data_IF_124070808146
#
_entry.id   IF_124070808146
#
_cell.length_a   1.000
_cell.length_b   1.000
_cell.length_c   1.000
_cell.angle_alpha   90.00
_cell.angle_beta   90.00
_cell.angle_gamma   90.00
#
_symmetry.space_group_name_H-M   'P 1'
#
loop_
_entity.id
_entity.type
_entity.pdbx_description
1 polymer ?
#
# COMPACT_ATOMS: atom_id res chain seq x y z
N UNK A 1 -3.75 24.94 -11.12
CA UNK A 1 -4.96 23.92 -12.27
C UNK A 1 -5.71 22.79 -10.73
N UNK A 2 -7.02 22.83 -10.76
CA UNK A 2 -7.64 22.02 -10.13
C UNK A 2 -7.58 20.43 -10.93
N UNK A 3 -6.59 19.74 -11.07
CA UNK A 3 -6.32 18.16 -11.36
C UNK A 3 -7.63 17.17 -10.70
N UNK A 4 -8.46 17.68 -11.68
CA UNK A 4 -9.68 16.48 -11.59
C UNK A 4 -9.08 15.22 -11.98
N UNK A 5 -9.22 13.90 -10.92
CA UNK A 5 -8.78 12.78 -11.21
C UNK A 5 -9.91 12.69 -12.28
N UNK A 6 -9.28 11.52 -13.20
CA UNK A 6 -10.20 11.45 -14.61
C UNK A 6 -11.10 9.95 -13.76
N UNK A 7 -12.65 10.14 -13.78
CA UNK A 7 -13.54 8.91 -13.30
C UNK A 7 -13.62 8.22 -14.61
N UNK A 8 -13.23 7.37 -14.63
CA UNK A 8 -13.53 6.57 -16.08
C UNK A 8 -14.87 5.36 -15.92
N UNK A 9 -16.14 5.18 -16.97
CA UNK A 9 -16.89 4.86 -16.43
C UNK A 9 -17.32 3.49 -17.72
N UNK A 10 -17.58 2.25 -17.17
CA UNK A 10 -17.05 1.12 -18.68
C UNK A 10 -18.39 0.01 -18.03
N UNK A 11 -18.55 -0.72 -18.75
CA UNK A 11 -19.25 -1.77 -18.24
C UNK A 11 -19.15 -3.09 -18.66
N UNK A 12 -19.09 -4.51 -18.52
CA UNK A 12 -19.31 -5.91 -18.79
C UNK A 12 -20.60 -6.43 -18.83
N UNK A 13 -20.30 -7.94 -19.21
CA UNK A 13 -21.25 -8.87 -19.18
C UNK A 13 -22.33 -8.38 -17.81
N UNK A 14 -21.25 -8.39 -16.83
CA UNK A 14 -21.91 -8.82 -15.19
C UNK A 14 -21.75 -7.31 -14.02
N UNK A 15 -20.98 -6.37 -14.50
CA UNK A 15 -20.69 -5.03 -13.91
C UNK A 15 -20.68 -3.82 -14.98
N UNK A 16 -21.40 -2.77 -13.92
CA UNK A 16 -21.16 -1.36 -14.54
C UNK A 16 -19.76 -0.92 -13.65
N UNK A 17 -18.67 -0.48 -14.36
CA UNK A 17 -17.73 -0.38 -13.10
C UNK A 17 -17.28 1.43 -13.59
N UNK A 18 -17.17 1.84 -11.89
CA UNK A 18 -16.60 3.20 -11.66
C UNK A 18 -14.87 3.35 -11.32
N UNK A 19 -14.26 3.75 -12.13
CA UNK A 19 -13.11 3.33 -11.66
C UNK A 19 -12.50 5.15 -11.91
N UNK A 20 -11.92 5.11 -10.65
CA UNK A 20 -11.58 6.85 -10.12
C UNK A 20 -9.51 6.40 -9.95
N UNK A 21 -8.86 7.06 -10.22
CA UNK A 21 -7.13 7.20 -10.28
C UNK A 21 -6.93 7.99 -9.45
N UNK A 22 -5.80 7.76 -8.87
CA UNK A 22 -5.10 9.08 -8.13
C UNK A 22 -3.62 8.70 -8.19
N UNK A 23 -3.13 9.67 -8.66
CA UNK A 23 -1.55 9.44 -8.85
C UNK A 23 -1.25 9.93 -7.55
N UNK A 24 -1.49 10.24 -6.40
CA UNK A 24 -1.04 10.75 -5.41
C UNK A 24 -2.07 11.00 -3.89
N UNK A 25 -1.42 10.89 -2.93
CA UNK A 25 -2.43 11.61 -1.56
C UNK A 25 -2.89 12.84 -1.86
N UNK A 26 -1.82 13.60 -2.10
CA UNK A 26 -1.78 14.54 -2.68
C UNK A 26 -3.11 15.40 -3.77
N UNK A 27 -3.23 14.47 -4.22
CA UNK A 27 -4.20 14.94 -5.43
C UNK A 27 -5.85 13.91 -5.04
N UNK A 28 -5.50 13.57 -4.42
CA UNK A 28 -7.19 12.88 -3.67
C UNK A 28 -7.60 13.72 -2.48
N UNK A 29 -6.47 14.21 -1.78
CA UNK A 29 -7.07 15.61 -1.39
C UNK A 29 -7.19 16.85 -1.59
N UNK A 30 -6.30 17.21 -2.78
CA UNK A 30 -7.01 18.48 -3.77
C UNK A 30 -8.56 18.27 -4.31
N UNK A 31 -9.24 16.62 -4.84
CA UNK A 31 -10.22 16.41 -5.12
C UNK A 31 -11.20 16.61 -4.05
N UNK A 32 -11.27 16.41 -2.64
CA UNK A 32 -11.65 16.27 -1.56
C UNK A 32 -11.84 17.12 -1.30
N UNK A 33 -11.18 18.33 -0.97
CA UNK A 33 -10.94 19.80 -0.86
C UNK A 33 -11.95 20.76 -1.67
N UNK A 34 -12.01 20.15 -3.03
CA UNK A 34 -12.59 20.83 -3.73
C UNK A 34 -14.03 20.38 -3.76
N UNK A 35 -14.88 19.94 -2.93
CA UNK A 35 -15.92 19.50 -2.08
C UNK A 35 -16.69 18.64 -3.19
N UNK A 36 -16.43 17.47 -3.93
CA UNK A 36 -16.71 16.82 -5.02
C UNK A 36 -18.28 16.55 -4.86
N UNK A 37 -19.39 16.44 -5.99
CA UNK A 37 -20.57 16.93 -5.69
C UNK A 37 -21.18 15.56 -5.19
N UNK A 38 -22.32 15.45 -4.48
CA UNK A 38 -22.59 13.94 -3.82
C UNK A 38 -23.99 13.76 -4.64
N UNK A 39 -23.94 12.37 -5.26
CA UNK A 39 -24.98 11.79 -5.60
C UNK A 39 -26.25 11.54 -4.55
N UNK A 40 -26.98 12.53 -4.38
CA UNK A 40 -28.11 12.51 -3.42
C UNK A 40 -29.03 12.11 -3.72
N UNK A 41 -29.19 11.38 -5.04
CA UNK A 41 -30.18 10.21 -5.72
C UNK A 41 -29.94 8.79 -4.53
N UNK A 42 -28.64 8.60 -4.32
CA UNK A 42 -28.33 7.40 -4.08
C UNK A 42 -27.77 7.39 -2.61
N UNK A 43 -27.03 8.93 -2.33
CA UNK A 43 -26.86 8.86 -0.91
C UNK A 43 -27.22 10.11 -0.25
N UNK A 44 -28.70 9.55 0.34
CA UNK A 44 -29.25 10.29 1.10
C UNK A 44 -28.78 11.12 2.41
N UNK A 45 -28.23 9.98 3.22
CA UNK A 45 -27.32 10.56 4.26
C UNK A 45 -26.01 10.37 4.06
N UNK A 46 -25.01 10.94 4.10
CA UNK A 46 -23.56 10.59 3.81
C UNK A 46 -22.77 9.81 4.98
N UNK A 47 -22.67 8.65 5.27
CA UNK A 47 -21.82 7.89 6.34
C UNK A 47 -20.23 8.58 6.66
N UNK A 48 -19.71 9.23 5.39
CA UNK A 48 -18.94 9.85 5.46
C UNK A 48 -18.36 10.91 6.28
N UNK A 49 -19.66 11.56 6.90
CA UNK A 49 -20.35 13.14 7.55
C UNK A 49 -20.56 12.47 8.96
N UNK A 50 -21.96 11.81 8.97
CA UNK A 50 -22.67 11.18 10.17
C UNK A 50 -22.39 10.10 10.90
N UNK A 51 -21.05 9.35 10.84
CA UNK A 51 -20.88 7.97 11.44
C UNK A 51 -19.95 8.68 12.67
N UNK A 52 -20.45 7.69 13.59
CA UNK A 52 -20.38 7.73 14.82
C UNK A 52 -18.03 7.85 15.03
N UNK A 53 -18.21 8.50 15.81
CA UNK A 53 -16.11 8.41 15.61
C UNK A 53 -16.11 7.25 16.31
N UNK A 54 -16.29 6.41 17.03
CA UNK A 54 -15.75 5.37 18.03
C UNK A 54 -15.42 4.50 16.87
N UNK A 55 -16.62 4.10 15.93
CA UNK A 55 -16.17 3.64 14.13
C UNK A 55 -15.57 4.32 13.66
N UNK A 56 -16.09 5.38 12.86
CA UNK A 56 -15.26 6.27 11.44
C UNK A 56 -14.15 7.05 11.88
N UNK A 57 -13.94 7.18 13.35
CA UNK A 57 -12.83 7.97 13.65
C UNK A 57 -13.17 9.38 13.87
N UNK A 58 -12.09 10.47 13.47
CA UNK A 58 -12.46 11.85 13.44
C UNK A 58 -13.06 12.20 12.13
N UNK A 59 -13.87 13.49 12.81
CA UNK A 59 -14.46 14.03 11.38
C UNK A 59 -13.81 14.16 9.69
N UNK A 60 -14.59 14.06 8.76
CA UNK A 60 -14.63 14.59 7.58
C UNK A 60 -12.97 15.53 7.57
N UNK A 61 -13.31 16.43 7.81
CA UNK A 61 -11.94 17.54 7.36
C UNK A 61 -11.03 17.42 8.06
N UNK A 62 -10.89 16.51 9.20
CA UNK A 62 -9.57 16.07 9.90
C UNK A 62 -9.09 15.01 9.29
N UNK A 63 -10.23 13.88 9.06
CA UNK A 63 -9.36 12.92 7.83
C UNK A 63 -8.72 13.39 6.35
N UNK A 64 -9.74 14.70 5.86
CA UNK A 64 -9.13 15.11 4.28
C UNK A 64 -7.38 15.35 5.24
N UNK A 65 -7.30 16.22 6.30
CA UNK A 65 -6.01 16.91 6.13
C UNK A 65 -4.83 15.83 6.56
N UNK A 66 -5.47 15.02 7.30
CA UNK A 66 -4.16 13.63 7.33
C UNK A 66 -3.68 13.05 5.53
N UNK A 67 -3.94 13.25 4.82
CA UNK A 67 -3.93 13.12 3.77
C UNK A 67 -2.40 14.01 3.40
N UNK A 68 -2.49 15.04 3.52
CA UNK A 68 -1.48 15.85 3.97
C UNK A 68 -0.21 15.91 5.07
N UNK A 69 -1.16 16.19 6.61
CA UNK A 69 -0.09 16.81 7.30
C UNK A 69 0.27 15.10 8.12
N UNK A 70 -0.07 14.29 7.78
CA UNK A 70 0.01 12.77 8.60
C UNK A 70 -0.91 12.00 9.80
N UNK A 71 -0.66 11.42 10.09
CA UNK A 71 -1.70 10.74 11.03
C UNK A 71 -1.17 10.21 12.26
N UNK A 72 -1.18 10.91 13.44
CA UNK A 72 -0.65 10.27 14.34
C UNK A 72 -1.05 8.95 15.33
N UNK A 73 -2.48 8.77 15.50
CA UNK A 73 -2.77 7.82 16.25
C UNK A 73 -2.51 6.67 15.95
N UNK A 74 -2.19 6.05 17.36
CA UNK A 74 -1.68 4.76 16.84
C UNK A 74 -0.25 4.49 16.05
N UNK A 75 0.38 5.56 15.92
CA UNK A 75 1.51 5.66 14.53
C UNK A 75 3.00 4.94 15.56
N UNK A 76 3.17 5.23 17.05
CA UNK A 76 4.40 5.26 17.94
C UNK A 76 4.07 3.73 17.39
N UNK A 77 3.45 2.64 18.69
CA UNK A 77 2.86 1.24 18.24
C UNK A 77 3.34 0.65 17.02
N UNK A 78 2.80 1.30 15.70
CA UNK A 78 3.51 0.86 14.50
C UNK A 78 4.89 0.97 14.32
N UNK A 79 5.52 1.70 14.56
CA UNK A 79 6.37 2.45 14.61
C UNK A 79 7.46 1.17 15.28
N UNK A 80 7.08 1.31 16.36
CA UNK A 80 7.84 -0.15 17.31
C UNK A 80 7.78 -1.51 16.73
N UNK A 81 6.47 -1.71 16.29
CA UNK A 81 5.86 -3.50 16.12
C UNK A 81 7.16 -3.56 14.58
N UNK A 82 6.59 -2.43 13.82
CA UNK A 82 7.89 -2.02 12.52
C UNK A 82 8.79 -2.61 12.38
N UNK A 83 9.66 -2.01 13.70
CA UNK A 83 10.99 -2.14 14.39
C UNK A 83 11.70 -3.68 15.02
N UNK A 84 10.67 -4.12 15.27
CA UNK A 84 10.58 -5.51 16.02
C UNK A 84 10.63 -6.52 15.00
N UNK A 85 9.66 -6.59 14.28
CA UNK A 85 10.10 -7.15 13.02
C UNK A 85 10.87 -7.08 12.06
N UNK A 86 11.29 -5.94 11.50
CA UNK A 86 12.14 -5.59 10.78
C UNK A 86 14.30 -6.14 11.48
N UNK A 87 14.06 -6.11 12.97
CA UNK A 87 15.50 -6.51 13.46
C UNK A 87 15.46 -8.00 13.04
N UNK A 88 14.82 -8.50 12.45
CA UNK A 88 15.13 -10.44 12.22
C UNK A 88 15.37 -10.54 11.39
N UNK A 89 15.01 -9.26 9.88
CA UNK A 89 15.24 -9.32 8.81
C UNK A 89 16.98 -9.17 8.48
N UNK A 90 17.84 -11.17 7.97
CA UNK A 90 18.87 -11.08 7.62
C UNK A 90 19.12 -10.29 6.58
N UNK A 91 19.48 -8.75 6.22
CA UNK A 91 19.70 -8.20 5.21
C UNK A 91 20.88 -8.54 4.83
N UNK A 92 20.85 -9.52 3.53
CA UNK A 92 22.11 -9.18 2.70
C UNK A 92 22.33 -8.35 2.06
N UNK A 93 22.62 -7.36 1.81
CA UNK A 93 22.53 -6.08 1.11
C UNK A 93 23.79 -6.47 -0.49
N UNK A 94 22.70 -6.60 -1.65
CA UNK A 94 23.30 -6.63 -2.40
C UNK A 94 23.07 -5.46 -3.44
N UNK A 95 23.79 -4.59 -2.88
CA UNK A 95 23.69 -3.15 -3.29
C UNK A 95 25.00 -3.33 -4.54
N UNK A 96 24.59 -2.62 -5.66
CA UNK A 96 25.35 -1.84 -6.69
C UNK A 96 26.77 -1.61 -6.02
N UNK A 97 28.28 -2.77 -6.19
CA UNK A 97 29.28 -2.15 -5.97
C UNK A 97 29.77 -1.51 -6.98
N UNK A 98 30.54 -0.14 -6.49
CA UNK A 98 31.99 0.80 -7.73
C UNK A 98 32.98 -0.10 -7.61
N UNK A 99 32.96 -0.49 -8.59
CA UNK A 99 34.36 -0.78 -8.84
C UNK A 99 35.49 -0.49 -9.82
N UNK A 100 36.58 -0.08 -9.41
CA UNK A 100 37.76 0.20 -10.13
C UNK A 100 37.21 0.35 -11.72
N UNK A 101 37.55 0.53 -12.86
CA UNK A 101 38.06 0.68 -13.94
C UNK A 101 38.87 1.72 -14.96
N UNK A 102 39.10 1.67 -16.15
CA UNK A 102 39.73 2.45 -16.90
C UNK A 102 38.55 3.32 -17.01
N UNK A 103 37.39 3.60 -17.39
CA UNK A 103 36.21 4.36 -18.05
C UNK A 103 35.12 4.20 -16.92
N UNK A 104 34.63 4.93 -16.34
CA UNK A 104 33.57 5.35 -14.97
C UNK A 104 33.31 6.62 -14.91
N UNK A 105 32.30 6.89 -14.10
CA UNK A 105 31.36 8.13 -13.42
C UNK A 105 32.56 8.95 -12.56
N UNK A 106 32.89 8.63 -11.99
CA UNK A 106 33.97 9.20 -11.08
C UNK A 106 35.37 8.74 -11.18
N UNK A 107 36.31 9.51 -10.75
CA UNK A 107 38.13 8.62 -10.19
C UNK A 107 37.76 8.43 -9.32
N UNK A 108 38.64 7.24 -9.42
CA UNK A 108 39.67 6.41 -8.04
C UNK A 108 40.75 7.34 -7.73
N UNK A 109 41.00 8.15 -7.20
CA UNK A 109 42.13 8.77 -6.64
C UNK A 109 43.01 7.91 -6.03
N UNK A 110 43.13 6.91 -5.08
CA UNK A 110 44.26 5.83 -4.94
C UNK A 110 44.78 5.02 -5.99
N UNK A 111 43.93 5.16 -6.85
CA UNK A 111 44.87 4.22 -8.32
C UNK A 111 45.03 5.04 -9.29
N UNK A 112 44.97 5.91 -9.08
CA UNK A 112 45.35 7.29 -10.27
C UNK A 112 47.05 7.71 -9.57
N UNK A 113 46.64 8.40 -8.36
CA UNK A 113 47.92 8.06 -7.71
C UNK A 113 48.98 7.00 -7.63
N UNK A 114 48.69 5.97 -7.68
CA UNK A 114 49.40 5.10 -8.03
C UNK A 114 49.52 4.12 -9.29
N UNK A 115 49.58 5.20 -10.60
CA UNK A 115 49.87 4.97 -12.05
C UNK A 115 49.49 4.05 -12.50
N UNK A 116 47.95 3.05 -11.71
CA UNK A 116 47.34 1.73 -11.91
C UNK A 116 46.02 2.30 -13.31
N UNK A 117 46.22 1.58 -14.35
CA UNK A 117 45.06 1.91 -15.33
C UNK A 117 43.80 2.07 -14.81
N UNK A 118 43.65 1.60 -13.52
CA UNK A 118 42.23 1.65 -13.42
C UNK A 118 41.90 2.46 -11.88
N UNK A 119 41.70 3.83 -12.77
CA UNK A 119 41.93 5.05 -12.27
C UNK A 119 40.23 6.16 -12.19
N UNK A 120 39.11 4.94 -12.63
CA UNK A 120 38.19 5.36 -12.55
C UNK A 120 36.67 4.19 -11.75
N UNK A 121 35.84 5.01 -11.18
CA UNK A 121 35.05 3.84 -10.40
C UNK A 121 33.95 3.68 -11.62
N UNK A 122 33.37 2.28 -11.52
CA UNK A 122 32.42 2.20 -12.67
C UNK A 122 31.31 1.21 -12.06
N UNK A 123 29.98 1.50 -11.98
CA UNK A 123 29.24 0.41 -11.28
C UNK A 123 29.29 -0.86 -12.08
N UNK A 124 29.65 -2.12 -11.08
CA UNK A 124 29.37 -3.43 -11.47
C UNK A 124 28.18 -3.63 -12.59
N UNK A 125 28.25 -4.39 -13.39
CA UNK A 125 27.47 -4.17 -14.72
C UNK A 125 25.59 -3.60 -14.53
N UNK A 126 25.57 -2.04 -14.96
CA UNK A 126 24.53 -2.05 -14.86
C UNK A 126 23.27 -2.38 -15.80
N UNK A 127 22.80 -3.29 -14.95
CA UNK A 127 21.69 -4.21 -14.82
C UNK A 127 20.55 -3.06 -14.97
N UNK A 128 19.56 -3.56 -15.85
CA UNK A 128 18.05 -2.11 -15.43
C UNK A 128 18.03 -2.28 -14.24
N UNK A 129 17.23 -1.74 -13.31
CA UNK A 129 16.86 -1.62 -11.79
C UNK A 129 15.44 -2.81 -12.35
N UNK A 130 15.24 -3.61 -11.56
CA UNK A 130 13.91 -4.13 -11.63
C UNK A 130 13.16 -3.91 -11.22
N UNK A 131 11.93 -3.47 -10.94
CA UNK A 131 10.66 -3.13 -10.30
C UNK A 131 9.47 -3.96 -9.96
N UNK A 132 8.56 -4.28 -8.61
CA UNK A 132 7.62 -4.69 -8.86
C UNK A 132 6.69 -3.78 -8.48
N UNK A 133 5.47 -4.35 -8.85
CA UNK A 133 3.90 -3.68 -8.68
C UNK A 133 3.48 -4.41 -7.20
N UNK A 134 3.22 -3.48 -6.41
CA UNK A 134 2.44 -4.41 -5.42
C UNK A 134 1.11 -3.31 -5.36
N UNK A 135 -0.04 -4.42 -5.26
CA UNK A 135 -1.43 -3.27 -4.74
C UNK A 135 -1.89 -4.11 -3.25
N UNK A 136 -2.52 -3.03 -2.82
CA UNK A 136 -2.91 -3.55 -1.66
C UNK A 136 -4.45 -2.81 -1.06
N UNK A 137 -5.60 -3.86 -1.22
CA UNK A 137 -6.61 -3.56 -1.33
C UNK A 137 -6.55 -3.63 0.20
N UNK A 138 -7.84 -1.70 0.10
CA UNK A 138 -7.67 -1.26 1.40
C UNK A 138 -9.53 -1.83 1.88
N UNK A 139 -10.37 -2.36 0.88
CA UNK A 139 -11.49 -2.96 1.23
C UNK A 139 -11.14 -3.83 2.21
N UNK A 140 -12.35 -4.24 3.64
CA UNK A 140 -11.93 -4.95 4.58
C UNK A 140 -13.59 -4.97 5.00
N UNK A 141 -13.74 -5.73 5.83
CA UNK A 141 -15.22 -6.33 6.74
C UNK A 141 -15.23 -5.40 8.06
N UNK A 142 -16.74 -4.72 7.97
CA UNK A 142 -16.09 -4.21 9.57
C UNK A 142 -16.09 -4.81 10.78
N UNK A 143 -15.72 -6.28 10.73
CA UNK A 143 -15.34 -7.07 11.75
C UNK A 143 -14.32 -7.22 12.17
N UNK A 144 -13.13 -6.98 10.93
CA UNK A 144 -11.80 -6.37 11.24
C UNK A 144 -11.28 -5.39 12.13
N UNK A 145 -10.40 -6.47 13.35
CA UNK A 145 -9.74 -5.09 14.10
C UNK A 145 -8.65 -4.65 13.87
N UNK A 146 -8.31 -3.52 14.64
CA UNK A 146 -7.11 -2.14 14.73
C UNK A 146 -6.04 -3.08 14.79
N UNK A 147 -5.65 -4.16 15.10
CA UNK A 147 -4.64 -4.85 15.37
C UNK A 147 -4.08 -5.34 14.19
N UNK A 148 -5.48 -6.74 13.13
CA UNK A 148 -5.33 -6.93 12.13
C UNK A 148 -5.03 -6.12 10.70
N UNK A 149 -6.00 -5.08 10.44
CA UNK A 149 -5.30 -4.10 10.06
C UNK A 149 -3.82 -3.23 9.65
N UNK A 150 -3.51 -3.17 11.20
CA UNK A 150 -2.40 -2.77 11.53
C UNK A 150 -1.34 -3.15 11.31
N UNK A 151 -1.50 -4.79 11.99
CA UNK A 151 -0.39 -5.74 11.58
C UNK A 151 -0.35 -6.06 10.01
N UNK A 152 -1.38 -5.88 8.85
CA UNK A 152 -1.34 -6.00 7.78
C UNK A 152 -0.36 -4.60 7.02
N UNK A 153 -0.34 -3.66 7.44
CA UNK A 153 0.23 -1.80 7.12
C UNK A 153 1.84 -2.56 7.24
N UNK A 154 1.87 -2.74 8.52
CA UNK A 154 3.44 -3.16 9.14
C UNK A 154 3.93 -3.98 8.06
N UNK A 155 3.63 -5.58 7.53
CA UNK A 155 3.67 -6.61 6.66
C UNK A 155 3.76 -5.96 5.19
N UNK A 156 3.04 -5.08 4.80
CA UNK A 156 3.20 -4.32 3.40
C UNK A 156 4.92 -3.39 3.67
N UNK A 157 4.86 -2.59 4.89
CA UNK A 157 5.84 -1.79 4.43
C UNK A 157 7.46 -2.55 4.49
N UNK A 158 7.34 -3.83 5.41
CA UNK A 158 8.21 -4.66 5.57
C UNK A 158 9.15 -5.57 4.57
N UNK A 159 7.66 -5.91 3.82
CA UNK A 159 7.88 -6.28 2.26
C UNK A 159 8.54 -5.86 1.37
N UNK A 160 8.10 -3.95 1.21
CA UNK A 160 8.74 -2.99 0.87
C UNK A 160 10.09 -3.24 0.71
N UNK A 161 10.73 -2.87 2.24
CA UNK A 161 12.17 -2.87 2.80
C UNK A 161 12.51 -4.01 2.44
N UNK A 162 12.31 -5.32 2.07
CA UNK A 162 12.82 -6.33 1.54
C UNK A 162 13.39 -6.30 0.48
N UNK A 163 12.22 -6.08 -0.93
CA UNK A 163 12.12 -5.80 -1.85
C UNK A 163 14.01 -4.64 -2.19
N UNK A 164 13.46 -3.47 -1.23
CA UNK A 164 14.28 -2.57 -1.75
C UNK A 164 15.67 -2.90 -1.02
N UNK A 165 15.97 -3.53 0.15
CA UNK A 165 17.47 -4.07 0.05
C UNK A 165 17.76 -5.36 -0.33
N UNK A 166 17.36 -6.01 -1.80
CA UNK A 166 17.85 -7.07 -2.98
C UNK A 166 17.39 -5.89 -4.41
N UNK A 167 17.89 -4.58 -4.04
CA UNK A 167 17.71 -3.69 -5.27
C UNK A 167 16.69 -3.85 -6.45
N UNK A 168 15.61 -4.01 -5.80
CA UNK A 168 14.34 -4.21 -6.39
C UNK A 168 13.30 -3.11 -5.89
N UNK A 169 13.01 -2.08 -6.98
CA UNK A 169 11.92 -0.76 -6.46
C UNK A 169 10.64 -1.64 -6.52
N UNK A 170 9.67 -0.89 -5.32
CA UNK A 170 8.44 -1.21 -5.31
C UNK A 170 7.27 0.20 -5.74
N UNK A 171 6.43 0.08 -6.51
CA UNK A 171 5.28 0.84 -7.37
C UNK A 171 4.39 0.30 -6.47
N UNK A 172 4.01 0.96 -5.38
CA UNK A 172 2.97 0.93 -4.53
C UNK A 172 1.79 1.55 -4.63
N UNK A 173 0.83 0.69 -5.13
CA UNK A 173 -0.73 1.19 -5.19
C UNK A 173 -1.82 0.71 -4.03
N UNK A 174 -2.36 1.80 -3.39
CA UNK A 174 -3.33 1.11 -2.80
C UNK A 174 -4.90 1.83 -2.69
N UNK A 175 -5.38 0.43 -3.59
CA UNK A 175 -6.48 0.71 -4.17
C UNK A 175 -7.93 -0.03 -3.21
N UNK A 176 -9.30 0.64 -3.00
CA UNK A 176 -10.10 0.04 -3.04
C UNK A 176 -11.15 -0.45 -4.41
N UNK A 177 -11.62 -1.89 -3.50
CA UNK A 177 -12.13 -2.68 -4.92
C UNK A 177 -13.46 -2.70 -4.14
N UNK A 178 -15.16 -2.95 -4.48
CA UNK A 178 -15.74 -2.81 -4.01
C UNK A 178 -17.24 -2.90 -4.96
N UNK A 179 -18.15 -3.75 -4.63
CA UNK A 179 -19.72 -4.06 -5.43
C UNK A 179 -21.02 -3.76 -4.64
N UNK A 180 -21.54 -3.82 -5.31
CA UNK A 180 -22.99 -3.69 -5.06
C UNK A 180 -23.74 -4.08 -6.20
N UNK A 181 -24.62 -4.62 -6.02
CA UNK A 181 -25.74 -5.27 -7.06
C UNK A 181 -24.59 -5.64 -8.61
N UNK A 182 -25.19 -4.92 -9.56
CA UNK A 182 -24.70 -5.00 -10.86
C UNK A 182 -23.44 -3.13 -11.17
N UNK A 183 -22.79 -2.93 -9.98
CA UNK A 183 -22.03 -2.11 -9.99
C UNK A 183 -20.98 -2.42 -9.34
N UNK A 184 -19.53 -1.75 -10.21
CA UNK A 184 -18.24 -2.27 -9.11
C UNK A 184 -17.27 -0.25 -9.06
N UNK A 185 -17.40 -0.52 -7.93
CA UNK A 185 -16.63 0.59 -7.50
C UNK A 185 -14.85 0.71 -7.64
N UNK A 186 -13.90 0.96 -8.06
CA UNK A 186 -12.46 0.81 -7.84
C UNK A 186 -11.91 2.42 -7.94
N UNK A 187 -11.43 2.42 -6.47
CA UNK A 187 -10.43 3.81 -6.27
C UNK A 187 -9.37 3.14 -6.33
N UNK A 188 -7.71 3.65 -7.21
CA UNK A 188 -6.27 3.30 -6.77
C UNK A 188 -6.19 4.57 -6.74
N UNK A 189 -5.27 4.73 -5.36
CA UNK A 189 -4.36 5.70 -4.86
C UNK A 189 -2.81 4.95 -5.11
N UNK A 190 -1.98 5.94 -5.80
CA UNK A 190 -0.30 5.86 -5.98
C UNK A 190 0.47 6.45 -4.63
N UNK A 191 0.82 5.42 -3.80
CA UNK A 191 1.58 5.36 -2.84
C UNK A 191 3.05 6.45 -2.60
N UNK A 192 3.44 5.18 -3.78
CA UNK A 192 5.36 4.90 -3.64
C UNK A 192 5.40 4.80 -5.50
N UNK A 193 6.53 5.42 -5.92
CA UNK A 193 7.43 4.72 -6.81
C UNK A 193 8.23 4.44 -6.76
N UNK A 194 8.87 3.59 -7.80
CA UNK A 194 10.08 2.43 -7.69
C UNK A 194 11.51 3.10 -7.24
N UNK A 195 11.04 4.09 -7.83
CA UNK A 195 12.80 5.53 -7.46
C UNK A 195 12.52 6.04 -6.03
N UNK A 196 11.49 6.41 -5.37
CA UNK A 196 11.37 7.11 -4.39
C UNK A 196 11.66 6.25 -3.27
N UNK A 197 12.05 7.16 -2.37
CA UNK A 197 12.16 6.17 -0.91
C UNK A 197 11.06 5.96 -0.09
N UNK A 198 10.53 5.09 0.84
CA UNK A 198 9.13 5.11 1.08
C UNK A 198 9.09 5.92 2.73
N UNK A 199 8.26 6.88 2.23
CA UNK A 199 7.89 7.60 3.51
C UNK A 199 6.85 6.86 4.26
N UNK A 200 6.95 6.26 5.52
CA UNK A 200 6.36 5.58 6.29
C UNK A 200 5.12 6.15 6.75
N UNK A 201 5.68 7.57 7.21
CA UNK A 201 4.49 8.30 7.82
C UNK A 201 3.01 8.97 6.70
N UNK A 202 3.80 8.53 5.16
CA UNK A 202 2.74 9.05 4.64
C UNK A 202 1.86 7.87 3.98
N UNK A 203 2.61 6.57 4.44
CA UNK A 203 2.05 5.89 3.90
C UNK A 203 1.17 4.74 5.22
N UNK A 204 1.08 5.40 6.21
CA UNK A 204 0.72 5.04 7.61
C UNK A 204 -1.00 4.96 7.65
N UNK A 205 -1.23 6.80 7.23
CA UNK A 205 -2.87 6.68 7.32
C UNK A 205 -3.47 5.45 6.29
N UNK A 206 -2.78 5.58 5.05
CA UNK A 206 -3.99 5.20 4.16
C UNK A 206 -4.17 3.23 4.29
N UNK A 207 -2.98 2.89 5.06
CA UNK A 207 -2.56 1.48 5.27
C UNK A 207 -3.31 1.26 6.49
N UNK A 208 -3.54 2.04 7.82
CA UNK A 208 -3.33 1.66 9.11
C UNK A 208 -5.17 2.72 9.00
N UNK A 209 -5.55 4.20 9.26
CA UNK A 209 -6.25 4.84 9.68
C UNK A 209 -7.36 4.43 9.17
N UNK A 210 -8.52 4.02 10.10
CA UNK A 210 -9.91 3.88 9.69
C UNK A 210 -10.62 4.84 9.09
N UNK A 211 -10.67 6.05 9.53
CA UNK A 211 -11.11 7.24 8.85
C UNK A 211 -10.76 7.37 7.59
N UNK A 212 -9.32 6.64 6.65
CA UNK A 212 -9.48 6.71 5.57
C UNK A 212 -10.38 6.14 4.60
N UNK A 213 -10.75 5.09 4.96
CA UNK A 213 -11.68 4.32 4.58
C UNK A 213 -13.03 5.09 5.09
N UNK A 214 -13.65 5.20 5.95
CA UNK A 214 -14.48 5.25 6.88
C UNK A 214 -15.27 6.94 6.31
N UNK A 215 -14.14 7.75 6.36
CA UNK A 215 -14.36 9.28 5.94
C UNK A 215 -14.00 8.97 4.54
N UNK A 216 -12.88 9.15 3.65
CA UNK A 216 -12.01 9.66 2.83
C UNK A 216 -12.64 9.17 1.82
N UNK A 217 -12.33 7.62 1.90
CA UNK A 217 -12.66 6.74 0.85
C UNK A 217 -14.22 6.59 0.53
N UNK A 218 -14.60 6.78 1.93
CA UNK A 218 -16.16 6.96 1.39
C UNK A 218 -17.08 8.27 0.72
N UNK A 219 -16.15 9.12 0.82
CA UNK A 219 -16.91 10.75 0.56
C UNK A 219 -16.28 10.69 -1.24
N UNK A 220 -15.14 9.87 -1.50
CA UNK A 220 -15.06 9.57 -2.63
C UNK A 220 -16.02 8.80 -3.36
N UNK A 221 -16.44 7.59 -2.97
CA UNK A 221 -18.20 6.67 -3.29
C UNK A 221 -19.11 7.91 -3.42
N UNK A 222 -19.69 8.59 -2.30
CA UNK A 222 -20.53 9.61 -2.01
C UNK A 222 -20.81 10.53 -3.76
N UNK A 223 -19.81 10.97 -3.93
CA UNK A 223 -19.48 11.67 -5.31
C UNK A 223 -19.52 11.06 -6.93
N UNK A 224 -19.68 9.60 -6.50
CA UNK A 224 -19.94 8.72 -8.00
C UNK A 224 -21.31 8.38 -8.21
N UNK A 225 -21.72 8.52 -9.58
CA UNK A 225 -22.68 8.77 -10.14
C UNK A 225 -23.29 7.42 -10.46
N UNK A 226 -23.51 6.71 -9.22
CA UNK A 226 -23.85 5.02 -9.18
C UNK A 226 -25.49 5.60 -9.38
N UNK A 227 -26.04 4.42 -9.83
CA UNK A 227 -27.80 3.79 -10.26
C UNK A 227 -28.23 2.87 -8.65
N UNK A 228 -27.18 2.05 -8.35
CA UNK A 228 -27.90 1.10 -7.22
C UNK A 228 -27.46 1.74 -5.65
N UNK A 229 -28.45 0.99 -5.02
CA UNK A 229 -28.44 1.42 -3.40
C UNK A 229 -27.14 1.52 -2.73
N UNK A 230 -26.22 1.96 -2.93
CA UNK A 230 -25.28 1.87 -1.90
C UNK A 230 -25.24 2.84 -0.79
N UNK A 231 -26.17 3.69 -0.62
CA UNK A 231 -25.80 4.43 0.63
C UNK A 231 -26.64 3.60 2.09
N UNK A 232 -26.54 2.37 1.41
CA UNK A 232 -27.08 1.59 3.12
C UNK A 232 -25.55 0.90 3.65
N UNK A 233 -24.60 0.47 2.80
CA UNK A 233 -23.51 -0.20 3.19
C UNK A 233 -22.44 -0.06 2.41
N UNK A 234 -22.34 0.99 1.18
CA UNK A 234 -21.30 1.10 0.97
C UNK A 234 -20.16 0.02 -0.08
N UNK A 235 -21.03 -1.05 -0.39
CA UNK A 235 -20.88 -2.08 -1.20
C UNK A 235 -20.41 -3.12 -0.06
N UNK A 236 -20.02 -4.36 -0.67
CA UNK A 236 -19.31 -5.69 -0.19
C UNK A 236 -17.38 -5.76 -0.79
N UNK A 237 -16.97 -6.26 0.15
CA UNK A 237 -15.30 -6.64 -0.37
C UNK A 237 -15.36 -7.29 -1.72
N UNK A 238 -14.81 -6.94 -2.45
CA UNK A 238 -14.95 -7.76 -4.10
C UNK A 238 -13.99 -8.89 -3.96
N UNK A 239 -14.48 -10.17 -4.20
CA UNK A 239 -13.59 -11.29 -4.24
C UNK A 239 -12.20 -11.73 -4.71
N UNK A 240 -10.98 -11.84 -4.52
CA UNK A 240 -9.71 -12.11 -4.90
C UNK A 240 -9.41 -12.13 -6.79
N UNK A 241 -10.25 -13.20 -7.32
CA UNK A 241 -10.32 -13.58 -8.97
C UNK A 241 -11.26 -12.46 -9.66
N UNK A 242 -12.43 -11.70 -8.85
CA UNK A 242 -12.96 -10.62 -9.55
C UNK A 242 -11.86 -9.45 -9.43
N UNK A 243 -10.97 -9.29 -8.14
CA UNK A 243 -10.39 -7.97 -8.18
C UNK A 243 -9.21 -8.05 -8.69
N UNK A 244 -8.39 -9.52 -9.19
CA UNK A 244 -7.12 -9.52 -10.62
C UNK A 244 -7.97 -8.76 -11.79
N UNK A 245 -8.79 -9.64 -12.00
CA UNK A 245 -9.72 -9.39 -13.29
C UNK A 245 -9.84 -8.25 -13.66
N UNK A 246 -10.87 -7.06 -12.55
CA UNK A 246 -10.66 -5.77 -13.27
C UNK A 246 -9.63 -5.16 -13.11
N UNK A 247 -9.07 -5.45 -11.80
CA UNK A 247 -7.57 -4.43 -11.76
C UNK A 247 -6.13 -5.08 -12.53
N UNK A 248 -6.57 -6.17 -13.52
CA UNK A 248 -5.40 -6.43 -14.40
C UNK A 248 -4.12 -6.79 -13.29
N UNK A 249 -4.16 -7.48 -12.47
CA UNK A 249 -3.31 -8.32 -11.80
C UNK A 249 -2.68 -9.47 -12.10
N UNK A 250 -1.70 -9.22 -12.69
CA UNK A 250 -1.00 -11.27 -12.98
C UNK A 250 -0.35 -11.50 -11.94
N UNK A 251 -0.09 -12.90 -12.59
CA UNK A 251 0.68 -13.88 -10.92
C UNK A 251 2.11 -12.81 -11.19
N UNK A 252 3.22 -11.95 -11.92
CA UNK A 252 3.78 -11.34 -11.85
C UNK A 252 3.79 -10.38 -10.49
N UNK A 253 2.70 -9.37 -10.31
CA UNK A 253 2.39 -8.71 -9.69
C UNK A 253 2.13 -9.11 -8.22
N UNK A 254 2.37 -8.46 -7.23
CA UNK A 254 1.57 -8.50 -5.65
C UNK A 254 0.56 -8.00 -5.48
N UNK A 255 -0.04 -8.54 -4.77
CA UNK A 255 -1.77 -8.67 -4.49
C UNK A 255 -1.80 -8.72 -2.69
N UNK A 256 -1.80 -8.01 -2.39
CA UNK A 256 -2.47 -7.73 -0.38
C UNK A 256 -3.78 -7.63 -0.46
N UNK A 257 -3.93 -8.73 0.17
CA UNK A 257 -5.91 -8.87 0.35
C UNK A 257 -6.56 -8.18 1.64
N UNK A 258 -7.47 -8.00 2.12
CA UNK A 258 -8.25 -7.99 3.57
C UNK A 258 -7.36 -8.89 4.44
N UNK A 259 -7.50 -8.56 6.03
CA UNK A 259 -6.68 -9.37 6.90
C UNK A 259 -6.81 -10.72 7.14
N UNK A 260 -8.47 -10.84 6.86
CA UNK A 260 -8.39 -12.11 6.92
C UNK A 260 -8.27 -13.15 5.66
N UNK A 261 -8.10 -12.71 4.78
CA UNK A 261 -8.00 -12.97 3.02
C UNK A 261 -6.35 -13.32 3.25
N UNK A 262 -5.75 -12.85 4.19
CA UNK A 262 -4.30 -12.95 4.64
C UNK A 262 -3.75 -13.69 5.23
N UNK A 263 -4.95 -14.02 6.31
CA UNK A 263 -4.68 -15.39 7.41
C UNK A 263 -4.37 -14.25 9.15
N UNK A 264 -4.16 -13.10 8.59
CA UNK A 264 -3.89 -12.00 9.86
C UNK A 264 -4.65 -11.95 10.65
N UNK A 265 -4.07 -12.18 12.10
CA UNK A 265 -4.92 -12.60 13.09
C UNK A 265 -4.93 -10.93 14.18
N UNK A 266 -3.86 -10.33 14.02
CA UNK A 266 -3.48 -9.01 15.01
C UNK A 266 -3.12 -9.23 16.39
N UNK A 267 -2.66 -10.61 16.28
CA UNK A 267 -2.26 -11.23 17.85
C UNK A 267 -0.92 -10.99 18.05
N UNK A 268 -0.19 -11.65 16.97
CA UNK A 268 1.04 -11.77 17.35
C UNK A 268 1.81 -11.45 15.85
N UNK A 269 2.69 -10.37 15.33
CA UNK A 269 3.71 -10.20 14.33
C UNK A 269 4.21 -11.15 13.68
N UNK A 270 4.85 -11.65 14.26
CA UNK A 270 5.83 -12.77 13.44
C UNK A 270 5.20 -13.40 13.29
N UNK A 271 3.67 -14.49 13.70
CA UNK A 271 2.86 -15.42 13.01
C UNK A 271 2.00 -15.02 12.12
N UNK A 272 1.70 -13.57 12.54
CA UNK A 272 0.92 -12.65 10.98
C UNK A 272 2.57 -12.80 9.79
N UNK A 273 3.23 -12.54 9.80
CA UNK A 273 4.66 -12.40 9.10
C UNK A 273 4.67 -13.70 8.08
N UNK A 274 4.63 -14.64 8.97
CA UNK A 274 4.76 -15.93 8.47
C UNK A 274 3.28 -16.58 7.48
N UNK A 275 2.45 -16.47 7.90
CA UNK A 275 1.30 -16.55 7.13
C UNK A 275 1.03 -15.53 5.96
N UNK A 276 1.29 -14.29 6.10
CA UNK A 276 1.12 -13.37 5.25
C UNK A 276 2.61 -13.70 3.93
N UNK A 277 3.86 -13.80 4.25
CA UNK A 277 4.59 -13.92 3.92
C UNK A 277 4.27 -15.44 2.73
N UNK A 278 3.76 -16.56 3.43
CA UNK A 278 3.56 -18.00 2.55
C UNK A 278 1.97 -17.73 1.75
N UNK A 279 1.22 -16.87 2.03
CA UNK A 279 0.36 -16.49 1.20
C UNK A 279 0.65 -15.78 -0.31
N UNK A 280 1.70 -14.97 -0.29
CA UNK A 280 2.06 -14.31 -1.47
C UNK A 280 3.39 -15.08 -1.77
N UNK A 281 3.76 -16.23 -1.51
CA UNK A 281 4.26 -17.40 -1.98
C UNK A 281 5.69 -16.78 -2.93
N UNK A 282 6.49 -16.13 -2.24
CA UNK A 282 7.34 -15.17 -2.55
C UNK A 282 9.00 -16.06 -2.87
N UNK A 283 9.17 -17.29 -2.55
CA UNK A 283 10.24 -17.87 -2.16
C UNK A 283 11.28 -17.38 -3.54
N UNK A 284 10.61 -17.47 -4.61
CA UNK A 284 11.41 -17.37 -5.91
C UNK A 284 11.97 -15.60 -6.31
N UNK A 285 11.24 -15.04 -5.39
CA UNK A 285 11.41 -13.43 -5.85
C UNK A 285 12.52 -13.01 -4.74
N UNK A 286 12.66 -13.21 -3.72
CA UNK A 286 13.18 -12.77 -2.70
C UNK A 286 13.71 -14.27 -1.35
N UNK A 287 15.31 -13.55 -0.82
CA UNK A 287 14.93 -14.34 0.36
C UNK A 287 13.92 -13.39 1.68
N UNK A 288 13.03 -14.50 2.15
CA UNK A 288 12.32 -14.00 3.35
C UNK A 288 12.87 -15.02 4.76
N UNK A 289 12.82 -14.14 5.41
CA UNK A 289 13.81 -14.55 6.99
C UNK A 289 12.91 -15.41 7.67
N UNK A 290 12.85 -16.06 8.43
CA UNK A 290 12.71 -16.96 9.10
C UNK A 290 11.83 -16.68 10.61
N UNK A 291 10.71 -16.29 10.54
CA UNK A 291 10.35 -15.52 11.69
C UNK A 291 9.42 -16.83 12.50
N UNK A 292 9.54 -17.67 12.55
CA UNK A 292 9.41 -19.21 13.33
C UNK A 292 10.68 -19.42 14.20
N UNK A 293 11.78 -19.12 13.94
CA UNK A 293 12.98 -19.22 14.47
C UNK A 293 12.64 -18.66 15.91
N UNK A 294 12.15 -17.29 15.48
CA UNK A 294 12.42 -16.14 16.88
C UNK A 294 11.20 -15.99 17.96
N UNK A 295 10.15 -16.79 17.44
CA UNK A 295 9.26 -17.34 18.49
C UNK A 295 9.83 -17.89 19.54
N UNK A 296 10.23 -19.20 19.13
CA UNK A 296 10.63 -20.33 20.00
C UNK A 296 11.98 -19.63 20.75
N UNK A 297 12.14 -18.62 20.56
CA UNK A 297 13.55 -17.84 21.64
C UNK A 297 12.94 -16.86 22.87
N UNK A 298 11.96 -16.16 22.41
CA UNK A 298 11.02 -15.66 23.11
C UNK A 298 10.12 -16.38 24.12
N UNK A 299 9.89 -17.47 24.07
CA UNK A 299 9.05 -18.60 24.20
C UNK A 299 9.93 -19.03 25.60
N UNK A 300 11.19 -19.06 25.56
CA UNK A 300 12.20 -19.46 26.33
C UNK A 300 12.90 -18.55 27.26
N UNK A 301 12.55 -17.27 27.30
CA UNK A 301 12.88 -16.28 28.71
C UNK A 301 11.57 -16.22 29.19
#
# INVERSE_FOLDING_TARGET
MPVTPSLQISRDEKFRIYRINFKSLTELELYLKGDPEVNKSVFKTQKSIYLLEDFAGEPLPAAINYCHGGYETGLGVFLRLKKELESVNVMKTNFRRSVPAVVGSRPHVPNFVAGTPKTMFRLDKAKEKKFIDMYINLAYSGENTDEQIRNRGILTLNLITLFESNDIGVNLHAFEASYNYEELFIADVKLKRPDEIINVGKCYYPLCGKEFIRRVLLRVKESMPFMEKWGLGYGAVLPETLIRKYMGIDDKKLLILAPDEMGIKGKDIYEDATVFFERLNLSDKISIPNYKNHMKNEAKR
#
